data_IF_738742573731
#
_entry.id   IF_738742573731
#
_cell.length_a   1.000
_cell.length_b   1.000
_cell.length_c   1.000
_cell.angle_alpha   90.00
_cell.angle_beta   90.00
_cell.angle_gamma   90.00
#
_symmetry.space_group_name_H-M   'P 1'
#
loop_
_entity.id
_entity.type
_entity.pdbx_description
1 polymer ?
#
# COMPACT_ATOMS: atom_id res chain seq x y z
N UNK A 1 16.07 -18.97 4.66
CA UNK A 1 14.77 -18.32 4.17
C UNK A 1 14.76 -16.93 3.85
N UNK A 2 13.92 -16.08 4.35
CA UNK A 2 14.26 -14.42 4.74
C UNK A 2 15.57 -13.91 5.02
N UNK A 3 16.26 -14.71 6.28
CA UNK A 3 17.47 -13.93 6.77
C UNK A 3 18.33 -14.44 5.72
N UNK A 4 18.56 -15.50 4.82
CA UNK A 4 19.31 -15.73 4.20
C UNK A 4 19.76 -15.22 2.81
N UNK A 5 17.93 -13.94 2.45
CA UNK A 5 17.97 -13.42 1.24
C UNK A 5 17.69 -14.95 0.42
N UNK A 6 17.54 -15.64 0.36
CA UNK A 6 16.35 -16.56 -0.45
C UNK A 6 14.84 -16.14 -0.58
N UNK A 7 14.23 -15.75 0.07
CA UNK A 7 12.92 -14.78 -0.24
C UNK A 7 12.63 -13.55 -0.01
N UNK A 8 11.74 -13.22 -0.16
CA UNK A 8 11.01 -11.47 -0.03
C UNK A 8 10.71 -11.33 0.72
N UNK A 9 11.13 -10.60 1.78
CA UNK A 9 10.15 -10.38 3.19
C UNK A 9 8.71 -9.61 2.53
N UNK A 10 7.88 -9.42 3.92
CA UNK A 10 6.67 -8.87 3.49
C UNK A 10 6.03 -8.05 4.60
N UNK A 11 5.26 -6.81 4.22
CA UNK A 11 4.28 -6.02 4.79
C UNK A 11 2.88 -6.15 5.24
N UNK A 12 1.97 -6.45 6.14
CA UNK A 12 1.19 -6.65 6.36
C UNK A 12 0.45 -5.07 6.44
N UNK A 13 -0.87 -4.54 5.90
CA UNK A 13 -1.92 -3.76 6.03
C UNK A 13 -3.03 -4.42 6.76
N UNK A 14 -3.34 -4.49 7.69
CA UNK A 14 -4.17 -4.90 8.25
C UNK A 14 -5.68 -3.96 8.11
N UNK A 15 -6.91 -3.65 7.33
CA UNK A 15 -7.93 -3.19 7.25
C UNK A 15 -8.98 -3.46 7.57
N UNK A 16 -9.71 -2.61 8.60
CA UNK A 16 -10.76 -2.30 9.23
C UNK A 16 -11.89 -2.35 8.98
N UNK A 17 -13.12 -2.73 8.59
CA UNK A 17 -13.97 -1.66 8.15
C UNK A 17 -15.45 -1.50 9.24
N UNK A 18 -15.96 0.01 9.30
CA UNK A 18 -17.46 -0.06 10.04
C UNK A 18 -18.54 -1.25 9.92
N UNK A 19 -18.26 -1.75 8.05
CA UNK A 19 -19.18 -2.70 7.74
C UNK A 19 -18.63 -4.42 7.97
N UNK A 20 -18.30 -4.49 8.42
CA UNK A 20 -17.27 -5.86 8.77
C UNK A 20 -18.89 -6.70 9.78
N UNK A 21 -19.44 -6.23 10.29
CA UNK A 21 -20.62 -6.67 10.74
C UNK A 21 -21.87 -6.05 10.28
N UNK A 22 -22.96 -6.70 9.99
CA UNK A 22 -24.24 -5.73 9.41
C UNK A 22 -25.19 -6.22 10.33
N UNK A 23 -25.92 -5.60 10.75
CA UNK A 23 -27.64 -6.17 11.23
C UNK A 23 -28.60 -5.06 10.41
N UNK A 24 -29.14 -5.97 9.81
CA UNK A 24 -30.31 -4.90 8.84
C UNK A 24 -30.96 -3.87 9.36
N UNK A 25 -30.97 -2.59 8.70
CA UNK A 25 -31.72 -1.81 9.25
C UNK A 25 -33.31 -1.10 8.36
N UNK A 26 -34.35 -0.79 8.68
CA UNK A 26 -35.65 -0.49 8.38
C UNK A 26 -35.59 0.31 6.98
N UNK A 27 -34.73 1.10 6.36
CA UNK A 27 -34.18 1.84 5.64
C UNK A 27 -32.97 1.44 4.98
N UNK A 28 -32.91 0.48 4.74
CA UNK A 28 -32.14 -0.44 3.77
C UNK A 28 -32.71 -1.30 3.21
N UNK A 29 -32.66 -1.68 1.65
CA UNK A 29 -33.34 -2.47 0.98
C UNK A 29 -32.74 -3.96 0.62
N UNK A 30 -33.79 -4.77 0.67
CA UNK A 30 -33.77 -6.09 0.43
C UNK A 30 -34.17 -6.29 -0.68
N UNK A 31 -32.80 -6.35 -2.04
CA UNK A 31 -32.59 -6.55 -2.86
C UNK A 31 -32.99 -7.78 -3.54
N UNK A 32 -32.46 -8.61 -3.11
CA UNK A 32 -32.57 -10.41 -3.14
C UNK A 32 -32.91 -11.10 -1.90
N UNK A 33 -33.46 -12.19 -1.62
CA UNK A 33 -33.70 -13.13 -0.60
C UNK A 33 -34.36 -12.29 0.65
N UNK A 34 -34.12 -13.31 1.75
CA UNK A 34 -34.76 -13.17 3.11
C UNK A 34 -34.09 -13.07 4.27
N UNK A 35 -34.43 -11.47 4.89
CA UNK A 35 -33.25 -11.52 5.99
C UNK A 35 -34.16 -11.64 7.15
N UNK A 36 -32.84 -12.25 8.06
CA UNK A 36 -33.69 -12.80 9.67
C UNK A 36 -33.30 -11.42 10.65
N UNK A 37 -34.92 -11.33 11.08
CA UNK A 37 -34.80 -10.02 11.75
C UNK A 37 -34.50 -9.76 12.91
N UNK A 38 -33.66 -9.08 13.37
CA UNK A 38 -32.49 -8.92 14.58
C UNK A 38 -30.94 -9.95 14.25
N UNK A 39 -30.74 -10.57 13.20
CA UNK A 39 -29.56 -11.31 12.89
C UNK A 39 -28.69 -10.15 12.83
N UNK A 40 -27.32 -10.26 13.32
CA UNK A 40 -26.18 -9.54 13.11
C UNK A 40 -25.61 -11.04 12.16
N UNK A 41 -25.10 -10.53 11.01
CA UNK A 41 -24.12 -10.85 9.90
C UNK A 41 -22.36 -10.77 10.05
N UNK A 42 -21.86 -11.50 9.84
CA UNK A 42 -20.39 -11.03 10.63
C UNK A 42 -19.52 -11.12 9.34
N UNK A 43 -18.31 -11.57 9.70
CA UNK A 43 -17.11 -11.11 8.40
C UNK A 43 -17.25 -12.64 7.40
N UNK A 44 -17.64 -13.34 8.26
CA UNK A 44 -17.80 -14.79 8.08
C UNK A 44 -19.19 -15.06 7.28
N UNK A 45 -20.14 -14.06 7.14
CA UNK A 45 -21.39 -14.56 6.49
C UNK A 45 -21.30 -13.36 5.50
N UNK A 46 -20.53 -12.52 4.98
CA UNK A 46 -20.36 -11.39 4.40
C UNK A 46 -19.46 -12.21 2.71
N UNK A 47 -20.00 -11.69 1.13
CA UNK A 47 -20.09 -12.31 0.36
C UNK A 47 -20.27 -13.89 0.25
N UNK A 48 -20.41 -14.39 1.36
CA UNK A 48 -21.42 -15.85 1.61
C UNK A 48 -22.43 -16.48 1.60
N UNK A 49 -23.03 -15.35 2.43
CA UNK A 49 -24.61 -15.59 2.90
C UNK A 49 -25.02 -14.08 2.94
N UNK A 50 -24.43 -12.53 3.00
CA UNK A 50 -25.38 -11.61 2.46
C UNK A 50 -23.73 -11.05 1.57
N UNK A 51 -24.07 -10.03 0.56
CA UNK A 51 -23.81 -9.22 0.14
C UNK A 51 -24.32 -8.06 0.04
N UNK A 52 -23.20 -7.28 0.09
CA UNK A 52 -23.33 -5.27 0.40
C UNK A 52 -22.73 -4.68 -0.85
N UNK A 53 -22.92 -4.26 -1.65
CA UNK A 53 -21.60 -3.75 -2.85
C UNK A 53 -20.92 -2.58 -2.40
N UNK A 54 -21.75 -1.78 -1.60
CA UNK A 54 -21.23 -0.38 -1.71
C UNK A 54 -20.41 -0.49 -0.61
N UNK A 55 -20.18 -2.20 0.54
CA UNK A 55 -19.08 -2.37 1.51
C UNK A 55 -18.01 -2.57 0.51
N UNK A 56 -18.22 -3.47 -0.71
CA UNK A 56 -16.95 -3.91 -1.61
C UNK A 56 -15.98 -2.86 -2.15
N UNK A 57 -17.12 -2.20 -3.00
CA UNK A 57 -16.54 -0.79 -3.70
C UNK A 57 -15.72 0.29 -2.90
N UNK A 58 -16.12 0.45 -1.03
CA UNK A 58 -15.16 1.38 -0.10
C UNK A 58 -13.83 0.53 -0.27
N UNK A 59 -13.78 -1.27 -0.02
CA UNK A 59 -12.82 -1.95 0.41
C UNK A 59 -12.04 -1.74 -0.66
N UNK A 60 -12.79 -1.64 -2.32
CA UNK A 60 -11.62 -1.74 -3.72
C UNK A 60 -11.24 -0.11 -3.52
N UNK A 61 -11.83 0.88 -3.28
CA UNK A 61 -11.16 2.17 -3.07
C UNK A 61 -9.77 2.17 -2.52
N UNK A 62 -10.30 1.60 -0.82
CA UNK A 62 -8.69 1.07 0.33
C UNK A 62 -7.67 0.64 -0.35
N UNK A 63 -8.16 -0.63 -1.36
CA UNK A 63 -7.14 -1.26 -1.87
C UNK A 63 -6.30 -0.41 -2.57
N UNK A 64 -7.03 -0.02 -4.04
CA UNK A 64 -6.37 1.27 -5.20
C UNK A 64 -5.72 2.43 -4.39
N UNK A 65 -6.24 2.89 -3.57
CA UNK A 65 -5.80 3.76 -2.83
C UNK A 65 -4.50 3.03 -2.01
N UNK A 66 -3.94 1.72 -1.53
CA UNK A 66 -2.88 1.12 -1.23
C UNK A 66 -1.85 0.70 -1.89
N UNK A 67 -2.10 0.66 -3.31
CA UNK A 67 -1.39 -0.16 -4.17
C UNK A 67 -0.67 0.92 -5.31
N UNK A 68 0.77 0.19 -5.64
CA UNK A 68 0.69 1.26 -6.99
C UNK A 68 0.37 0.54 -8.01
N UNK A 69 -0.75 1.30 -9.37
CA UNK A 69 -1.45 0.67 -10.11
C UNK A 69 -0.83 -0.18 -11.06
N UNK A 70 0.54 0.19 -10.99
CA UNK A 70 1.64 -0.33 -12.49
C UNK A 70 1.66 -2.03 -11.82
N UNK A 71 1.74 -2.19 -10.05
CA UNK A 71 2.15 -3.47 -9.36
C UNK A 71 1.59 -4.77 -9.78
N UNK A 72 1.71 -5.76 -10.13
CA UNK A 72 0.99 -7.04 -9.95
C UNK A 72 0.82 -7.53 -8.69
N UNK A 73 -0.47 -7.62 -8.91
CA UNK A 73 -2.07 -7.83 -7.48
C UNK A 73 -2.53 -8.87 -8.00
N UNK A 74 -2.70 -9.78 -6.99
CA UNK A 74 -3.56 -10.64 -6.34
C UNK A 74 -4.78 -10.67 -5.25
N UNK A 75 -6.02 -10.44 -6.14
CA UNK A 75 -7.29 -10.65 -5.07
C UNK A 75 -7.71 -11.95 -4.45
N UNK A 76 -7.82 -12.29 -3.63
CA UNK A 76 -8.51 -13.67 -2.98
C UNK A 76 -9.85 -13.16 -2.21
N UNK A 77 -10.68 -13.97 -3.18
CA UNK A 77 -12.61 -13.83 -2.68
C UNK A 77 -13.16 -14.42 -2.33
N UNK A 78 -14.06 -14.48 -1.62
CA UNK A 78 -14.81 -15.75 -0.70
C UNK A 78 -15.21 -16.59 -1.45
N UNK A 79 -15.82 -16.36 -2.80
CA UNK A 79 -16.16 -17.40 -4.17
C UNK A 79 -16.16 -16.49 -5.03
N UNK A 80 -16.59 -17.82 -6.31
CA UNK A 80 -16.67 -16.99 -7.60
C UNK A 80 -17.60 -15.76 -8.27
N UNK A 81 -18.43 -16.16 -7.60
CA UNK A 81 -19.48 -14.26 -7.72
C UNK A 81 -18.65 -13.17 -7.24
N UNK A 82 -18.42 -13.38 -5.65
CA UNK A 82 -17.29 -12.11 -5.48
C UNK A 82 -16.33 -11.89 -6.00
N UNK A 83 -15.26 -13.18 -6.84
CA UNK A 83 -14.41 -12.58 -7.58
C UNK A 83 -15.13 -11.97 -8.78
N UNK A 84 -16.00 -11.92 -9.51
CA UNK A 84 -16.49 -11.31 -10.34
C UNK A 84 -17.05 -10.13 -10.11
N UNK A 85 -17.53 -9.63 -8.95
CA UNK A 85 -18.08 -8.61 -8.99
C UNK A 85 -16.72 -7.48 -8.31
N UNK A 86 -15.37 -7.61 -7.60
CA UNK A 86 -14.25 -7.26 -7.05
C UNK A 86 -13.68 -6.69 -8.10
N UNK A 87 -13.40 -7.79 -9.63
CA UNK A 87 -13.38 -7.63 -10.91
C UNK A 87 -14.04 -6.25 -11.29
N UNK A 88 -15.14 -6.10 -11.38
CA UNK A 88 -16.36 -5.05 -12.07
C UNK A 88 -15.37 -3.56 -11.39
N UNK A 89 -15.70 -3.85 -9.92
CA UNK A 89 -15.39 -2.88 -9.17
C UNK A 89 -14.06 -2.05 -9.46
N UNK A 90 -13.23 -2.98 -9.46
CA UNK A 90 -11.72 -2.65 -9.86
C UNK A 90 -11.33 -1.76 -11.02
N UNK A 91 -11.86 -2.05 -12.65
CA UNK A 91 -12.10 -1.75 -13.40
C UNK A 91 -12.73 -0.83 -13.78
N UNK A 92 -14.13 -0.49 -12.91
CA UNK A 92 -14.50 0.92 -12.49
C UNK A 92 -14.28 1.95 -12.07
N UNK A 93 -13.57 1.63 -10.60
CA UNK A 93 -12.65 2.36 -9.61
C UNK A 93 -11.36 2.80 -10.15
N UNK A 94 -10.28 2.00 -10.50
CA UNK A 94 -9.11 2.20 -11.12
C UNK A 94 -9.17 3.21 -11.77
N UNK A 95 -7.87 4.32 -12.38
CA UNK A 95 -7.33 5.38 -12.79
C UNK A 95 -6.70 4.72 -14.24
N UNK A 96 -6.74 3.47 -14.36
CA UNK A 96 -6.32 2.45 -15.98
C UNK A 96 -7.98 2.74 -17.00
N UNK A 97 -7.69 3.25 -17.97
CA UNK A 97 -8.30 3.18 -19.11
C UNK A 97 -8.69 1.56 -19.86
N UNK A 98 -7.79 0.87 -19.43
CA UNK A 98 -8.02 -0.62 -20.17
C UNK A 98 -8.73 -1.15 -19.72
N UNK A 99 -9.97 -1.61 -20.03
CA UNK A 99 -10.85 -2.60 -19.32
C UNK A 99 -10.70 -4.45 -19.11
N UNK A 100 -9.26 -4.59 -19.22
CA UNK A 100 -8.47 -5.70 -19.20
C UNK A 100 -7.49 -5.72 -17.74
N UNK A 101 -7.64 -4.17 -16.98
CA UNK A 101 -6.49 -4.36 -16.28
C UNK A 101 -6.53 -5.04 -14.85
N UNK A 102 -7.92 -5.49 -14.58
CA UNK A 102 -8.37 -6.65 -13.77
C UNK A 102 -9.28 -7.33 -14.34
N UNK A 103 -8.66 -8.61 -14.61
CA UNK A 103 -9.40 -10.13 -14.84
C UNK A 103 -9.45 -11.41 -13.96
N UNK A 104 -10.41 -12.26 -13.46
CA UNK A 104 -10.69 -13.05 -13.03
C UNK A 104 -10.10 -14.52 -13.43
N UNK A 105 -10.11 -14.95 -12.31
CA UNK A 105 -8.96 -16.26 -12.52
C UNK A 105 -9.54 -17.73 -11.58
N UNK A 106 -11.25 -18.22 -12.40
CA UNK A 106 -11.46 -19.05 -11.13
C UNK A 106 -11.52 -20.27 -12.05
N UNK A 107 -11.92 -21.25 -11.05
CA UNK A 107 -12.18 -23.06 -12.08
C UNK A 107 -12.28 -23.11 -13.02
N UNK A 108 -14.21 -22.48 -13.22
CA UNK A 108 -15.23 -22.32 -14.34
C UNK A 108 -14.40 -21.13 -15.38
N UNK A 109 -13.43 -20.38 -15.63
CA UNK A 109 -13.29 -19.81 -16.62
C UNK A 109 -12.33 -20.58 -17.38
N UNK A 110 -11.71 -21.79 -17.44
CA UNK A 110 -11.70 -22.64 -18.54
C UNK A 110 -10.32 -21.88 -19.53
N UNK A 111 -10.47 -21.95 -20.48
CA UNK A 111 -8.87 -21.61 -21.61
C UNK A 111 -9.12 -20.06 -21.64
N UNK A 112 -9.93 -19.28 -20.85
CA UNK A 112 -9.75 -17.85 -20.80
C UNK A 112 -9.30 -17.62 -19.65
N UNK A 113 -9.24 -18.10 -18.65
CA UNK A 113 -9.12 -17.87 -16.81
C UNK A 113 -7.34 -18.31 -16.95
N UNK A 114 -7.08 -19.33 -17.84
CA UNK A 114 -5.47 -19.87 -18.06
C UNK A 114 -5.11 -19.02 -19.04
N UNK A 115 -5.61 -18.24 -19.97
CA UNK A 115 -5.07 -17.17 -21.22
C UNK A 115 -4.63 -16.06 -19.98
N UNK A 116 -5.40 -15.05 -18.98
CA UNK A 116 -5.28 -14.32 -18.09
C UNK A 116 -4.16 -14.15 -17.13
N UNK A 117 -3.87 -16.16 -16.80
CA UNK A 117 -2.97 -16.20 -16.09
C UNK A 117 -1.90 -16.15 -16.38
N UNK A 118 -1.87 -17.13 -17.20
CA UNK A 118 0.12 -16.89 -18.48
C UNK A 118 0.45 -15.29 -18.81
N UNK A 119 -1.14 -14.23 -19.20
CA UNK A 119 -0.42 -12.81 -19.47
C UNK A 119 0.32 -12.59 -18.20
N UNK A 120 -0.83 -12.83 -16.74
CA UNK A 120 -0.23 -12.12 -15.69
C UNK A 120 0.75 -12.68 -15.12
N UNK A 121 1.67 -14.14 -15.74
CA UNK A 121 2.77 -14.50 -15.58
C UNK A 121 3.78 -13.67 -15.67
N UNK A 122 3.53 -13.64 -17.55
CA UNK A 122 4.80 -13.28 -17.96
C UNK A 122 4.75 -11.46 -18.00
N UNK A 123 5.81 -11.38 -18.04
CA UNK A 123 6.49 -10.38 -17.20
C UNK A 123 6.76 -9.02 -18.36
N UNK A 124 6.65 -9.03 -19.42
CA UNK A 124 7.01 -8.72 -20.42
C UNK A 124 5.54 -8.00 -20.62
N UNK A 125 4.67 -8.66 -19.87
CA UNK A 125 3.00 -7.86 -20.58
C UNK A 125 2.66 -7.45 -18.89
N UNK A 126 2.22 -5.63 -19.17
CA UNK A 126 1.31 -5.03 -18.04
C UNK A 126 0.40 -5.37 -17.75
N UNK A 127 -0.57 -5.97 -18.76
CA UNK A 127 -1.93 -6.35 -18.33
C UNK A 127 -1.78 -7.99 -18.87
N UNK A 128 -2.82 -8.47 -17.59
CA UNK A 128 -3.87 -7.82 -17.00
C UNK A 128 -2.83 -7.51 -15.20
N UNK A 129 -2.91 -6.44 -14.56
CA UNK A 129 -1.80 -5.84 -13.58
C UNK A 129 -2.54 -6.60 -12.47
N UNK A 130 -3.71 -6.98 -11.98
CA UNK A 130 -4.76 -7.17 -11.14
C UNK A 130 -5.86 -8.50 -11.60
N UNK A 131 -5.07 -9.80 -10.90
CA UNK A 131 -6.61 -11.03 -11.30
C UNK A 131 -6.88 -11.24 -9.57
N UNK A 132 -8.43 -11.51 -10.31
CA UNK A 132 -9.53 -11.64 -8.62
C UNK A 132 -9.31 -13.18 -8.82
N UNK A 133 -9.38 -13.84 -8.05
CA UNK A 133 -9.41 -15.47 -7.62
C UNK A 133 -10.57 -15.90 -6.39
N UNK A 134 -11.00 -16.97 -6.23
CA UNK A 134 -11.35 -17.20 -5.16
C UNK A 134 -10.18 -18.08 -4.44
N UNK A 135 -10.37 -19.72 -4.90
CA UNK A 135 -8.99 -20.74 -4.53
C UNK A 135 -8.04 -21.00 -5.27
N UNK A 136 -8.52 -20.87 -6.77
CA UNK A 136 -7.68 -21.84 -7.69
C UNK A 136 -6.30 -21.22 -7.42
N UNK A 137 -5.95 -19.67 -7.56
CA UNK A 137 -4.72 -18.67 -7.75
C UNK A 137 -3.89 -19.47 -5.88
N UNK A 138 -4.06 -19.81 -4.91
CA UNK A 138 -3.68 -20.37 -3.63
C UNK A 138 -2.46 -21.24 -4.15
N UNK A 139 -2.57 -22.11 -5.31
CA UNK A 139 -1.39 -22.87 -5.93
C UNK A 139 -1.46 -22.72 -7.21
N UNK A 140 -0.08 -23.10 -7.71
CA UNK A 140 0.04 -23.39 -9.12
C UNK A 140 0.76 -21.87 -9.73
N UNK A 141 0.66 -20.87 -9.03
CA UNK A 141 1.08 -19.62 -9.84
C UNK A 141 2.88 -19.61 -9.93
N UNK A 142 3.23 -19.12 -10.89
CA UNK A 142 4.84 -18.83 -10.86
C UNK A 142 4.63 -17.47 -11.28
N UNK A 143 3.86 -16.04 -10.56
CA UNK A 143 4.35 -14.91 -10.88
C UNK A 143 6.05 -14.49 -9.86
N UNK A 144 6.65 -14.38 -10.74
CA UNK A 144 7.84 -13.98 -9.81
C UNK A 144 7.51 -12.43 -9.41
N UNK A 145 6.82 -11.59 -10.00
CA UNK A 145 6.68 -9.99 -10.20
C UNK A 145 5.40 -9.80 -9.04
N UNK A 146 5.33 -10.21 -8.34
CA UNK A 146 3.60 -10.35 -7.17
C UNK A 146 4.27 -9.01 -6.40
N UNK A 147 3.43 -7.99 -6.14
CA UNK A 147 3.90 -7.04 -5.34
C UNK A 147 2.90 -6.92 -4.38
N UNK A 148 1.42 -7.00 -4.54
CA UNK A 148 0.70 -7.57 -3.50
C UNK A 148 -0.25 -8.22 -3.37
N UNK A 149 -0.98 -9.11 -2.26
CA UNK A 149 -1.41 -9.77 -1.99
C UNK A 149 -2.64 -9.05 -1.28
N UNK A 150 -3.85 -9.37 -1.72
CA UNK A 150 -5.13 -8.51 -1.10
C UNK A 150 -5.60 -10.46 -0.78
N UNK A 151 -6.40 -9.91 0.77
CA UNK A 151 -7.36 -10.53 1.22
C UNK A 151 -8.22 -10.23 1.78
N UNK A 152 -9.75 -10.81 0.48
CA UNK A 152 -11.29 -10.27 0.79
C UNK A 152 -11.87 -11.23 0.90
N UNK A 153 -11.29 -12.90 1.78
CA UNK A 153 -11.59 -13.99 2.28
C UNK A 153 -11.25 -14.44 3.50
N UNK A 154 -11.92 -15.46 4.10
CA UNK A 154 -11.58 -15.68 5.08
C UNK A 154 -10.67 -17.13 4.92
N UNK A 155 -9.33 -16.73 5.74
CA UNK A 155 -8.71 -18.23 5.67
C UNK A 155 -8.80 -19.01 6.31
N UNK A 156 -8.99 -20.41 6.34
CA UNK A 156 -9.04 -21.31 7.40
C UNK A 156 -7.78 -21.76 7.78
N UNK A 157 -6.73 -22.07 7.43
CA UNK A 157 -5.74 -22.91 8.05
C UNK A 157 -4.56 -21.70 8.07
N UNK A 158 -3.21 -22.46 8.82
CA UNK A 158 -2.13 -22.03 8.38
C UNK A 158 -1.45 -22.23 7.51
N UNK A 159 -1.90 -23.74 6.86
CA UNK A 159 -1.26 -23.87 5.49
C UNK A 159 -1.50 -23.12 4.39
N UNK A 160 -2.62 -22.59 4.41
CA UNK A 160 -3.69 -22.09 3.23
C UNK A 160 -3.09 -20.41 3.52
N UNK A 161 -3.07 -20.02 4.56
CA UNK A 161 -2.04 -18.59 4.73
C UNK A 161 -0.50 -18.91 4.24
N UNK A 162 -0.19 -19.77 4.46
CA UNK A 162 1.14 -19.94 3.66
C UNK A 162 1.37 -19.88 2.42
N UNK A 163 0.54 -20.89 2.18
CA UNK A 163 0.88 -21.14 0.45
C UNK A 163 0.16 -20.01 -0.14
N UNK A 164 -0.63 -19.37 0.47
CA UNK A 164 -1.03 -18.18 -0.27
C UNK A 164 0.24 -16.50 -0.21
N UNK A 165 0.68 -16.54 0.99
CA UNK A 165 1.81 -15.69 1.24
C UNK A 165 3.25 -15.89 0.46
N UNK A 166 2.93 -17.48 0.14
CA UNK A 166 4.37 -17.85 -0.77
C UNK A 166 4.43 -17.22 -1.95
N UNK A 167 3.04 -17.13 -2.44
CA UNK A 167 2.94 -16.47 -3.94
C UNK A 167 3.87 -15.19 -4.06
N UNK A 168 4.07 -14.08 -3.21
CA UNK A 168 4.47 -12.89 -3.16
C UNK A 168 6.38 -12.84 -2.82
N UNK A 169 6.53 -14.30 -1.83
CA UNK A 169 7.81 -14.46 -1.50
C UNK A 169 8.98 -14.40 -2.39
N UNK A 170 8.64 -14.91 -3.78
CA UNK A 170 9.66 -14.97 -4.61
C UNK A 170 10.02 -14.30 -5.28
N UNK A 171 11.55 -14.04 -5.19
CA UNK A 171 12.51 -12.97 -5.73
C UNK A 171 12.45 -12.57 -7.42
N UNK A 172 12.75 -11.05 -7.08
CA UNK A 172 12.70 -10.66 -7.82
C UNK A 172 13.75 -9.19 -8.55
N UNK A 173 14.24 -8.84 -9.60
CA UNK A 173 15.13 -7.48 -9.26
C UNK A 173 14.46 -6.50 -8.67
N UNK A 174 14.13 -5.70 -8.21
CA UNK A 174 14.07 -4.58 -7.80
C UNK A 174 12.45 -4.93 -6.73
N UNK A 175 12.42 -5.91 -6.03
CA UNK A 175 11.31 -6.23 -5.28
C UNK A 175 11.61 -7.13 -4.00
N UNK A 176 12.03 -5.51 -3.05
CA UNK A 176 12.63 -5.57 -2.04
C UNK A 176 11.63 -6.12 -1.10
N UNK A 177 10.02 -6.11 -1.25
CA UNK A 177 8.93 -6.63 -0.09
C UNK A 177 7.92 -6.28 -0.67
N UNK A 178 6.56 -7.22 -0.48
CA UNK A 178 5.37 -7.38 -1.13
C UNK A 178 4.91 -6.76 -0.04
N UNK A 179 3.50 -6.41 -0.59
CA UNK A 179 2.41 -6.04 0.56
C UNK A 179 1.57 -7.07 0.76
N UNK A 180 0.70 -7.27 1.94
CA UNK A 180 -0.25 -8.16 2.03
C UNK A 180 -1.16 -7.40 2.84
N UNK A 181 -2.23 -7.27 1.73
CA UNK A 181 -3.83 -5.94 2.27
C UNK A 181 -4.81 -7.19 2.45
N UNK A 182 -5.10 -7.35 4.05
CA UNK A 182 -6.10 -7.82 5.04
C UNK A 182 -7.09 -7.55 5.24
N UNK A 183 -7.92 -7.43 4.37
CA UNK A 183 -9.64 -7.18 4.76
C UNK A 183 -10.14 -8.15 6.21
N UNK A 184 -9.91 -9.34 6.41
CA UNK A 184 -10.45 -10.27 6.87
C UNK A 184 -9.73 -10.14 8.19
N UNK A 185 -8.45 -10.26 8.96
CA UNK A 185 -8.35 -10.16 10.01
C UNK A 185 -7.44 -11.12 10.20
N UNK A 186 -6.80 -11.97 8.86
CA UNK A 186 -6.38 -13.48 8.44
C UNK A 186 -5.14 -13.31 9.70
N UNK A 187 -4.12 -12.23 9.46
CA UNK A 187 -2.56 -11.99 10.27
C UNK A 187 -3.05 -12.39 11.66
N UNK A 188 -3.95 -11.69 12.30
CA UNK A 188 -4.14 -11.35 13.57
C UNK A 188 -4.62 -12.92 13.93
N UNK A 189 -5.11 -13.69 13.42
CA UNK A 189 -5.49 -15.00 13.48
C UNK A 189 -4.42 -16.13 13.63
N UNK A 190 -3.45 -15.59 12.59
CA UNK A 190 -2.21 -16.61 12.61
C UNK A 190 -1.19 -16.39 12.87
N UNK A 191 -0.91 -15.21 13.88
CA UNK A 191 0.01 -14.74 14.57
C UNK A 191 -0.08 -14.93 15.79
N UNK A 192 -1.07 -15.14 16.26
CA UNK A 192 -1.04 -15.57 18.21
C UNK A 192 -0.56 -17.35 17.99
N UNK A 193 0.33 -17.08 19.29
CA UNK A 193 1.22 -18.45 19.91
C UNK A 193 0.87 -19.29 20.01
N UNK A 194 -0.70 -19.58 20.20
CA UNK A 194 -1.43 -20.99 20.51
C UNK A 194 -1.54 -21.68 18.87
N UNK A 195 -1.81 -20.72 18.06
CA UNK A 195 -1.69 -21.28 16.62
C UNK A 195 -0.77 -21.84 16.12
N UNK A 196 0.66 -21.27 16.76
CA UNK A 196 1.95 -21.96 15.19
C UNK A 196 2.14 -22.92 16.55
N UNK A 197 1.64 -23.59 17.25
CA UNK A 197 2.07 -25.30 18.12
C UNK A 197 3.31 -25.03 18.52
N UNK A 198 3.93 -25.79 19.12
CA UNK A 198 5.16 -26.16 19.25
C UNK A 198 5.46 -26.89 18.06
N UNK A 199 6.83 -26.39 16.90
CA UNK A 199 7.29 -27.40 15.96
C UNK A 199 6.97 -28.81 16.45
N UNK A 200 6.01 -30.07 16.37
CA UNK A 200 6.65 -31.08 16.42
C UNK A 200 8.02 -31.69 16.07
N UNK A 201 8.46 -31.57 17.28
CA UNK A 201 9.91 -32.46 16.73
C UNK A 201 9.58 -33.85 16.11
N UNK A 202 10.20 -34.18 14.64
CA UNK A 202 9.48 -35.58 14.11
C UNK A 202 10.39 -36.40 15.18
N UNK A 203 9.46 -37.20 15.47
CA UNK A 203 9.36 -38.28 16.44
C UNK A 203 9.97 -39.44 15.26
N UNK A 204 11.38 -40.08 15.65
CA UNK A 204 12.03 -40.96 14.95
C UNK A 204 11.23 -42.59 15.22
N UNK A 205 10.96 -42.96 13.90
CA UNK A 205 10.05 -44.28 14.10
C UNK A 205 8.53 -44.27 14.38
N UNK A 206 7.91 -43.33 13.79
CA UNK A 206 6.58 -43.38 13.28
C UNK A 206 5.94 -43.27 11.83
N UNK A 207 5.87 -44.10 11.39
CA UNK A 207 5.40 -44.91 10.55
C UNK A 207 3.52 -45.08 10.31
N UNK A 208 3.19 -43.81 10.17
CA UNK A 208 1.83 -43.73 10.23
C UNK A 208 1.25 -42.77 9.61
N UNK A 209 1.54 -42.84 8.35
CA UNK A 209 1.51 -41.66 7.29
C UNK A 209 -0.62 -42.47 7.16
N UNK A 210 -1.36 -41.92 7.72
CA UNK A 210 -3.07 -41.49 7.37
C UNK A 210 -3.31 -41.07 5.74
N UNK A 211 -2.91 -42.35 4.97
CA UNK A 211 -3.51 -42.28 3.86
C UNK A 211 -5.33 -41.88 3.72
N UNK A 212 -4.98 -41.07 2.99
CA UNK A 212 -6.65 -40.41 2.76
C UNK A 212 -7.49 -41.27 2.53
N UNK A 213 -8.52 -41.15 3.18
CA UNK A 213 -9.92 -42.00 3.16
C UNK A 213 -10.28 -42.19 1.92
N UNK A 214 -10.51 -42.83 0.86
CA UNK A 214 -11.04 -43.11 -0.52
C UNK A 214 -12.02 -42.38 -0.71
N UNK A 215 -13.09 -41.26 0.42
CA UNK A 215 -13.84 -40.75 -0.24
C UNK A 215 -13.93 -39.08 0.01
N UNK A 216 -12.37 -38.25 -0.54
CA UNK A 216 -12.35 -37.26 -0.62
C UNK A 216 -11.77 -37.07 -2.41
N UNK A 217 -13.59 -36.85 -2.80
CA UNK A 217 -13.36 -36.59 -3.98
C UNK A 217 -13.50 -35.24 -4.59
N UNK A 218 -12.46 -34.60 -5.58
CA UNK A 218 -12.97 -33.17 -6.11
C UNK A 218 -14.18 -33.21 -5.98
N UNK A 219 -14.82 -31.42 -5.88
CA UNK A 219 -16.06 -31.44 -6.17
C UNK A 219 -16.56 -30.96 -7.44
N UNK A 220 -17.01 -31.52 -8.19
CA UNK A 220 -17.08 -31.56 -9.61
C UNK A 220 -17.94 -30.09 -10.19
N UNK A 221 -18.51 -29.09 -9.00
CA UNK A 221 -18.90 -27.38 -9.23
C UNK A 221 -17.79 -27.07 -8.95
N UNK A 222 -16.64 -27.03 -8.22
CA UNK A 222 -15.72 -26.02 -7.95
C UNK A 222 -14.48 -26.55 -8.03
N UNK A 223 -13.65 -27.62 -7.79
CA UNK A 223 -12.79 -28.33 -7.77
C UNK A 223 -12.05 -28.78 -6.75
N UNK A 224 -12.70 -28.15 -5.64
CA UNK A 224 -11.62 -28.69 -4.13
C UNK A 224 -12.21 -30.30 -3.36
N UNK A 225 -11.56 -30.51 -2.44
CA UNK A 225 -11.50 -31.40 -1.87
C UNK A 225 -11.99 -30.99 -0.74
N UNK A 226 -12.22 -29.70 -0.11
CA UNK A 226 -13.05 -29.59 1.06
C UNK A 226 -14.32 -28.30 0.91
N UNK A 227 -14.86 -28.46 -0.37
CA UNK A 227 -15.65 -27.81 -0.62
C UNK A 227 -17.07 -27.63 0.00
N UNK A 228 -17.88 -26.58 0.23
CA UNK A 228 -19.42 -26.51 0.69
C UNK A 228 -20.02 -26.48 -0.31
N UNK A 229 -19.75 -26.48 -1.56
CA UNK A 229 -21.31 -26.90 -2.59
C UNK A 229 -21.84 -28.04 -2.38
N UNK A 230 -22.15 -29.12 -1.29
CA UNK A 230 -22.38 -30.15 -0.56
C UNK A 230 -23.52 -29.96 0.41
N UNK A 231 -23.47 -28.29 0.96
CA UNK A 231 -24.30 -27.90 2.01
C UNK A 231 -25.47 -27.81 1.46
N UNK A 232 -26.31 -28.03 1.82
CA UNK A 232 -28.08 -28.20 1.44
C UNK A 232 -28.15 -26.37 1.10
N UNK A 233 -28.74 -26.69 0.09
CA UNK A 233 -28.93 -25.25 -0.63
C UNK A 233 -29.27 -24.25 -0.03
N UNK A 234 -28.00 -23.20 0.11
CA UNK A 234 -28.11 -22.15 0.66
C UNK A 234 -29.26 -21.17 0.18
N UNK A 235 -29.97 -21.20 1.38
CA UNK A 235 -30.96 -20.04 0.95
C UNK A 235 -30.59 -18.56 0.12
N UNK A 236 -31.26 -18.63 -0.50
CA UNK A 236 -30.87 -17.61 -1.43
C UNK A 236 -30.27 -15.73 -1.06
N UNK A 237 -28.97 -15.91 -1.75
CA UNK A 237 -27.95 -14.75 -0.95
C UNK A 237 -28.36 -13.50 -1.42
N UNK A 238 -28.33 -13.16 -0.03
CA UNK A 238 -29.58 -11.78 0.16
C UNK A 238 -28.53 -10.74 0.01
N UNK A 239 -29.10 -10.19 -0.90
CA UNK A 239 -28.27 -8.87 -1.46
C UNK A 239 -28.84 -7.55 -0.89
N UNK A 240 -28.03 -6.83 -0.04
CA UNK A 240 -28.70 -5.52 0.36
C UNK A 240 -28.29 -4.53 -0.26
N UNK A 241 -28.75 -3.12 -0.83
CA UNK A 241 -28.79 -2.23 -0.79
C UNK A 241 -28.90 -1.14 0.34
N UNK A 242 -27.66 -0.45 0.90
CA UNK A 242 -27.88 0.51 1.70
C UNK A 242 -28.53 2.11 1.39
N UNK A 243 -29.33 2.41 2.06
CA UNK A 243 -30.06 3.50 2.21
C UNK A 243 -29.10 4.59 1.74
N UNK A 244 -29.71 5.80 1.09
CA UNK A 244 -29.25 6.94 0.50
C UNK A 244 -28.48 7.87 1.52
N UNK A 245 -27.08 8.00 1.10
CA UNK A 245 -25.66 8.34 1.89
C UNK A 245 -25.49 7.24 3.04
N UNK A 246 -25.57 6.15 3.31
CA UNK A 246 -25.22 5.32 4.03
C UNK A 246 -24.06 5.01 3.58
N UNK A 247 -23.35 4.85 2.53
CA UNK A 247 -22.34 4.33 1.84
C UNK A 247 -21.17 5.23 2.28
N UNK A 248 -21.62 6.59 2.56
CA UNK A 248 -20.30 7.82 2.57
C UNK A 248 -20.05 7.72 4.14
N UNK A 249 -21.06 6.75 5.18
CA UNK A 249 -20.54 6.74 6.51
C UNK A 249 -19.89 5.48 6.58
N UNK A 250 -19.20 4.58 5.49
CA UNK A 250 -18.45 3.71 5.88
C UNK A 250 -16.90 3.89 5.70
N UNK A 251 -16.48 3.30 7.08
CA UNK A 251 -15.62 4.29 7.94
C UNK A 251 -14.19 3.02 7.97
N UNK A 252 -13.19 3.04 7.54
CA UNK A 252 -12.44 2.32 7.06
C UNK A 252 -10.98 2.53 8.55
N UNK A 253 -10.33 1.55 9.00
CA UNK A 253 -9.11 2.11 9.77
C UNK A 253 -8.00 1.13 9.20
N UNK A 254 -6.84 1.39 9.64
CA UNK A 254 -6.01 0.74 8.32
C UNK A 254 -4.33 0.78 9.10
N UNK A 255 -4.16 -0.30 9.92
CA UNK A 255 -2.54 -0.95 10.62
C UNK A 255 -1.61 -1.37 10.19
N UNK A 256 -0.47 -0.97 9.41
CA UNK A 256 0.78 -1.55 9.07
C UNK A 256 1.43 -2.43 9.81
N UNK A 257 2.39 -3.84 9.68
CA UNK A 257 3.09 -4.40 10.52
C UNK A 257 3.82 -4.91 9.19
N UNK A 258 5.43 -4.88 9.47
CA UNK A 258 6.39 -5.90 8.94
C UNK A 258 6.80 -6.96 9.38
N UNK A 259 7.06 -8.40 8.36
CA UNK A 259 7.05 -9.29 8.80
C UNK A 259 8.30 -10.12 8.29
N UNK A 260 9.03 -10.44 9.24
CA UNK A 260 10.23 -10.82 8.49
C UNK A 260 10.78 -12.55 9.71
N UNK A 261 10.73 -13.59 8.66
CA UNK A 261 10.72 -14.95 9.80
C UNK A 261 9.39 -15.61 10.74
N UNK A 262 8.36 -14.61 9.94
CA UNK A 262 6.89 -14.97 10.39
C UNK A 262 6.91 -14.35 11.99
N UNK A 263 7.71 -13.55 12.09
CA UNK A 263 7.58 -12.31 13.64
C UNK A 263 7.41 -11.16 13.38
N UNK A 264 6.00 -10.35 13.80
CA UNK A 264 5.90 -8.99 13.58
C UNK A 264 7.47 -8.55 14.15
N UNK A 265 7.59 -7.35 12.93
CA UNK A 265 8.68 -6.23 13.84
C UNK A 265 8.36 -4.67 13.65
N UNK A 266 8.76 -4.08 14.75
CA UNK A 266 8.58 -2.98 13.82
C UNK A 266 9.19 -2.09 12.93
N UNK A 267 8.47 -0.98 12.32
CA UNK A 267 9.00 -0.49 11.05
C UNK A 267 10.56 -0.16 11.00
N UNK A 268 11.15 0.23 12.14
CA UNK A 268 12.79 0.79 12.32
C UNK A 268 13.28 -0.57 12.19
N UNK A 269 13.62 -1.65 12.59
CA UNK A 269 13.70 -3.06 12.40
C UNK A 269 13.63 -3.60 11.26
N UNK A 270 12.61 -3.81 10.32
CA UNK A 270 12.16 -3.90 9.33
C UNK A 270 12.96 -2.87 8.23
N UNK A 271 13.49 -1.69 8.34
CA UNK A 271 14.33 -0.86 7.84
C UNK A 271 15.96 -0.88 8.15
N UNK A 272 16.13 -1.07 8.98
CA UNK A 272 17.51 -1.60 9.57
C UNK A 272 17.85 -3.05 8.85
N UNK A 273 16.97 -3.90 8.48
CA UNK A 273 17.37 -5.09 8.14
C UNK A 273 17.55 -5.56 6.60
N UNK A 274 16.50 -4.68 5.89
CA UNK A 274 16.59 -4.02 4.28
C UNK A 274 17.81 -3.24 3.76
N UNK A 275 18.22 -2.68 5.00
CA UNK A 275 18.94 -1.09 4.37
C UNK A 275 20.56 -1.19 5.52
N UNK A 276 20.91 -2.15 5.79
CA UNK A 276 21.87 -2.85 6.73
C UNK A 276 23.21 -2.12 6.47
N UNK A 277 23.24 -1.51 5.52
CA UNK A 277 24.70 -0.69 5.60
C UNK A 277 24.03 0.77 5.26
N UNK A 278 23.34 1.76 5.54
CA UNK A 278 22.90 2.57 5.67
C UNK A 278 23.97 3.48 7.12
N UNK A 279 24.82 3.39 7.06
CA UNK A 279 25.67 4.38 8.20
C UNK A 279 25.15 5.38 8.55
N UNK A 280 23.95 6.49 8.46
CA UNK A 280 23.39 7.44 8.00
C UNK A 280 24.44 8.24 9.61
N UNK A 281 24.02 8.18 10.83
CA UNK A 281 25.28 8.90 11.30
C UNK A 281 26.46 9.35 10.70
N UNK A 282 27.15 8.83 9.87
CA UNK A 282 28.48 8.93 9.10
C UNK A 282 28.41 10.22 7.74
N UNK A 283 27.19 10.43 7.37
CA UNK A 283 26.91 11.37 7.14
C UNK A 283 26.27 12.89 7.21
N UNK A 284 25.82 12.73 8.32
CA UNK A 284 25.35 13.70 9.30
C UNK A 284 25.50 13.20 10.90
N UNK A 285 26.58 14.20 11.63
CA UNK A 285 26.63 13.65 12.78
C UNK A 285 25.21 14.19 13.63
N UNK A 286 24.24 15.03 13.60
CA UNK A 286 23.13 15.63 14.11
C UNK A 286 22.37 15.44 13.39
N UNK A 287 20.59 15.57 13.82
CA UNK A 287 19.23 16.33 13.13
C UNK A 287 19.24 17.70 12.77
N UNK A 288 20.02 18.26 13.96
CA UNK A 288 20.50 19.69 12.91
C UNK A 288 21.49 20.06 12.05
N UNK A 289 21.77 18.56 11.81
CA UNK A 289 23.53 18.94 10.65
C UNK A 289 22.65 18.23 9.27
N UNK A 290 21.79 17.11 9.22
CA UNK A 290 20.63 16.81 8.12
C UNK A 290 19.73 18.37 8.23
N UNK A 291 19.32 19.07 9.27
CA UNK A 291 17.96 20.16 8.65
C UNK A 291 19.18 20.92 8.06
N UNK A 292 20.39 21.68 8.08
CA UNK A 292 21.43 22.24 7.50
C UNK A 292 21.72 21.88 5.72
N UNK A 293 22.04 20.50 5.52
CA UNK A 293 22.82 20.19 4.89
C UNK A 293 21.30 19.96 3.46
N UNK A 294 20.31 19.40 4.32
CA UNK A 294 18.94 19.53 3.76
C UNK A 294 18.30 21.01 3.25
N UNK A 295 18.30 21.91 3.85
CA UNK A 295 17.78 23.47 3.37
C UNK A 295 18.45 23.99 2.53
N UNK A 296 19.53 23.56 2.11
CA UNK A 296 20.22 23.91 0.77
C UNK A 296 20.39 23.11 -0.67
N UNK A 297 19.99 23.84 -1.65
CA UNK A 297 19.84 22.85 -2.56
C UNK A 297 21.21 21.75 -2.95
N UNK A 298 22.26 22.78 -2.86
CA UNK A 298 23.58 22.22 -3.23
C UNK A 298 23.55 21.61 -2.67
N UNK A 299 23.96 21.19 -1.30
CA UNK A 299 23.95 20.43 0.46
C UNK A 299 23.43 19.20 0.20
N UNK A 300 22.08 19.35 -0.24
CA UNK A 300 20.98 18.75 -0.29
C UNK A 300 21.27 17.60 -1.44
N UNK A 301 21.80 17.86 -2.93
CA UNK A 301 22.26 17.14 -3.65
C UNK A 301 23.02 16.16 -3.15
N UNK A 302 24.32 16.81 -2.45
CA UNK A 302 25.64 16.16 -2.62
C UNK A 302 25.25 15.43 -1.00
N UNK A 303 24.39 15.72 -0.69
CA UNK A 303 24.13 14.49 0.74
C UNK A 303 23.27 13.24 -0.06
N UNK A 304 22.19 13.63 -1.16
CA UNK A 304 21.44 12.62 -2.26
C UNK A 304 22.48 11.73 -2.56
N UNK A 305 23.49 12.38 -3.51
CA UNK A 305 24.74 11.41 -4.16
C UNK A 305 25.52 10.87 -3.11
N UNK A 306 25.60 11.28 -2.39
CA UNK A 306 26.60 10.38 -1.21
C UNK A 306 25.77 9.06 -0.81
N UNK A 307 24.20 9.64 -0.11
CA UNK A 307 23.61 7.96 0.19
C UNK A 307 22.76 6.74 -1.60
N UNK A 308 23.32 7.57 -2.34
CA UNK A 308 23.36 6.93 -3.56
C UNK A 308 24.72 6.04 -3.80
N UNK A 309 26.16 6.72 -3.19
CA UNK A 309 26.82 5.88 -3.90
C UNK A 309 27.13 4.49 -2.10
N UNK A 310 26.68 4.95 -1.34
CA UNK A 310 26.16 3.83 -0.40
C UNK A 310 24.66 3.05 -1.08
N UNK A 311 24.47 2.80 -1.66
CA UNK A 311 23.52 2.13 -2.32
C UNK A 311 22.07 2.58 -1.73
N UNK A 312 21.75 3.60 -1.20
CA UNK A 312 20.58 4.15 -0.99
C UNK A 312 20.21 5.28 -2.24
N UNK A 313 19.37 5.01 -3.00
CA UNK A 313 19.06 5.62 -3.91
C UNK A 313 18.10 6.67 -3.61
N UNK A 314 17.32 7.55 -4.87
CA UNK A 314 16.53 8.13 -4.07
C UNK A 314 15.34 7.51 -4.20
N UNK A 315 15.33 6.06 -5.75
CA UNK A 315 14.23 5.61 -5.71
C UNK A 315 13.75 4.81 -4.07
N UNK A 316 14.92 4.50 -3.34
CA UNK A 316 14.81 3.67 -2.23
C UNK A 316 14.34 4.31 -1.44
N UNK A 317 14.28 5.74 -1.44
CA UNK A 317 13.76 6.65 -0.32
C UNK A 317 12.45 6.85 -0.43
N UNK A 318 12.10 6.77 -1.83
CA UNK A 318 10.57 7.15 -2.45
C UNK A 318 9.83 5.91 -1.49
N UNK A 319 10.35 4.30 -1.75
CA UNK A 319 10.04 3.51 -1.73
C UNK A 319 9.94 3.43 0.00
N UNK A 320 10.55 3.87 1.00
CA UNK A 320 10.30 4.12 2.08
C UNK A 320 9.57 4.94 2.68
N UNK A 321 9.10 6.20 2.14
CA UNK A 321 8.32 6.73 2.15
C UNK A 321 6.80 6.67 2.16
N UNK A 322 6.81 5.22 0.86
CA UNK A 322 5.26 4.87 0.98
C UNK A 322 5.40 3.72 2.33
N UNK A 323 6.57 3.12 2.24
CA UNK A 323 6.23 1.87 3.64
C UNK A 323 5.79 2.57 4.77
N UNK A 324 6.00 3.97 5.36
CA UNK A 324 5.94 4.44 6.26
C UNK A 324 4.37 5.49 6.26
N UNK A 325 3.75 5.37 5.06
CA UNK A 325 2.60 6.21 4.46
C UNK A 325 3.01 7.58 4.55
N UNK A 326 4.01 7.95 4.54
CA UNK A 326 4.21 9.28 4.34
C UNK A 326 4.49 10.01 2.98
N UNK A 327 3.37 9.19 2.19
CA UNK A 327 3.31 10.05 0.41
C UNK A 327 3.61 11.28 0.40
N UNK A 328 2.69 12.02 1.41
CA UNK A 328 2.80 14.05 1.60
C UNK A 328 3.77 14.35 2.48
N UNK A 329 4.62 13.42 2.58
CA UNK A 329 5.80 14.32 3.19
C UNK A 329 7.08 14.83 2.63
N UNK A 330 8.04 15.11 3.13
CA UNK A 330 9.16 15.34 2.06
C UNK A 330 10.12 13.95 2.74
N UNK A 331 11.11 14.06 1.42
CA UNK A 331 12.00 12.98 1.42
C UNK A 331 13.28 13.16 2.92
N UNK A 332 12.93 14.55 3.51
CA UNK A 332 13.70 14.89 4.45
C UNK A 332 12.95 13.60 6.14
N UNK A 333 11.90 13.96 6.36
CA UNK A 333 11.24 13.14 6.75
C UNK A 333 11.38 11.68 7.36
N UNK A 334 11.87 11.32 5.86
CA UNK A 334 12.11 9.78 6.02
C UNK A 334 13.51 9.63 6.29
N UNK A 335 14.40 10.42 5.87
CA UNK A 335 15.43 10.67 6.37
C UNK A 335 15.13 10.73 8.12
N UNK A 336 14.61 11.60 8.71
CA UNK A 336 14.50 11.97 10.07
C UNK A 336 14.33 10.43 10.69
N UNK A 337 12.66 10.09 10.08
CA UNK A 337 12.49 8.67 10.55
C UNK A 337 13.28 7.74 10.93
N UNK A 338 14.07 7.93 10.04
CA UNK A 338 15.01 6.22 9.77
C UNK A 338 16.00 6.72 10.78
N UNK A 339 16.05 8.06 11.12
CA UNK A 339 17.71 8.33 11.91
C UNK A 339 17.63 8.62 13.11
N UNK A 340 16.49 9.19 13.28
CA UNK A 340 15.82 9.57 14.76
C UNK A 340 14.43 9.27 15.28
N UNK A 341 14.03 8.30 14.78
CA UNK A 341 12.84 8.07 15.04
C UNK A 341 11.22 9.11 15.05
N UNK A 342 11.96 10.14 14.08
CA UNK A 342 10.65 11.51 14.26
C UNK A 342 9.85 11.18 13.80
N UNK A 343 8.49 11.51 13.67
CA UNK A 343 7.64 11.24 13.16
C UNK A 343 7.40 11.93 12.07
N UNK A 344 6.80 11.74 10.90
CA UNK A 344 6.89 12.21 9.55
C UNK A 344 5.30 13.38 9.57
N UNK A 345 6.21 14.39 9.03
CA UNK A 345 5.00 15.74 8.78
C UNK A 345 5.04 15.87 7.68
N UNK A 346 3.22 16.33 6.94
CA UNK A 346 3.14 16.84 5.48
C UNK A 346 3.75 17.86 5.08
N UNK A 347 4.43 17.63 3.70
CA UNK A 347 4.68 19.08 3.22
C UNK A 347 3.58 20.39 3.45
N UNK A 348 2.61 20.27 3.56
CA UNK A 348 1.72 21.15 3.78
C UNK A 348 1.61 21.70 5.29
N UNK A 349 1.78 20.62 6.67
CA UNK A 349 2.11 21.32 7.81
C UNK A 349 3.20 22.03 7.92
N UNK A 350 4.17 21.52 7.44
CA UNK A 350 5.88 21.83 7.11
C UNK A 350 6.36 23.45 6.83
N UNK A 351 5.46 23.88 5.53
CA UNK A 351 4.95 24.96 5.30
C UNK A 351 3.92 25.59 5.84
N UNK A 352 3.36 25.59 6.25
CA UNK A 352 2.12 26.38 7.62
C UNK A 352 3.68 26.90 8.88
N UNK A 353 4.17 25.71 9.36
CA UNK A 353 4.60 25.87 10.52
C UNK A 353 5.91 27.08 10.26
N UNK A 354 6.66 26.79 8.94
CA UNK A 354 7.91 27.67 8.89
C UNK A 354 7.37 29.07 8.25
N UNK A 355 6.14 29.39 8.03
CA UNK A 355 5.82 30.56 7.54
C UNK A 355 5.94 31.91 8.18
N UNK A 356 5.91 32.26 9.39
CA UNK A 356 6.23 33.12 10.48
C UNK A 356 8.27 33.23 10.23
N UNK A 357 9.05 32.09 9.79
CA UNK A 357 10.32 32.21 10.02
C UNK A 357 10.33 32.51 8.76
N UNK A 358 9.66 32.06 7.49
CA UNK A 358 10.11 32.82 6.11
C UNK A 358 9.90 33.99 6.24
N UNK A 359 8.70 34.58 6.31
CA UNK A 359 8.02 35.75 6.24
C UNK A 359 8.83 37.15 7.17
N UNK A 360 9.29 36.52 8.46
CA UNK A 360 10.51 37.55 9.03
C UNK A 360 11.75 37.77 8.21
N UNK A 361 12.32 36.36 7.03
CA UNK A 361 13.01 36.60 6.50
C UNK A 361 13.12 37.91 5.28
N UNK A 362 11.49 37.61 4.89
CA UNK A 362 11.27 38.38 3.63
C UNK A 362 11.36 39.55 3.55
N UNK A 363 12.03 40.86 2.65
CA UNK A 363 11.85 42.26 2.92
C UNK A 363 10.81 42.75 2.40
N UNK A 364 10.41 42.53 1.60
CA UNK A 364 8.84 42.54 0.50
C UNK A 364 7.74 41.63 0.19
N UNK A 365 6.24 42.92 -0.43
CA UNK A 365 5.08 41.63 -0.61
C UNK A 365 5.62 41.06 -1.58
N UNK A 366 6.32 41.47 -2.71
CA UNK A 366 6.80 40.43 -4.05
C UNK A 366 7.49 39.41 -3.50
N UNK A 367 8.48 39.37 -2.84
CA UNK A 367 9.09 38.50 -2.61
C UNK A 367 8.49 37.27 -1.83
N UNK A 368 7.51 37.73 -0.87
CA UNK A 368 6.27 36.69 -0.27
C UNK A 368 5.32 35.99 -1.63
N UNK A 369 4.92 36.79 -1.88
CA UNK A 369 3.99 36.53 -3.05
C UNK A 369 4.83 35.04 -4.31
N UNK A 370 6.06 35.60 -4.48
CA UNK A 370 7.13 34.62 -4.94
C UNK A 370 7.07 33.24 -4.04
N UNK A 371 7.58 33.40 -3.19
CA UNK A 371 8.05 31.91 -1.70
C UNK A 371 6.89 31.82 -1.79
N UNK A 372 5.40 32.18 -1.49
CA UNK A 372 4.32 31.51 -1.56
C UNK A 372 3.51 30.86 -2.61
N UNK A 373 4.19 31.08 -4.00
CA UNK A 373 4.02 30.76 -4.98
C UNK A 373 4.61 29.55 -5.36
N UNK A 374 6.12 29.54 -4.89
CA UNK A 374 7.45 28.52 -4.47
C UNK A 374 6.95 27.20 -3.95
N UNK A 375 6.41 27.31 -2.75
CA UNK A 375 5.93 26.84 -1.76
C UNK A 375 4.42 25.46 -2.00
N UNK A 376 3.38 26.79 -2.72
CA UNK A 376 2.45 26.22 -3.11
C UNK A 376 2.62 25.30 -3.90
N UNK A 377 3.35 25.05 -5.29
CA UNK A 377 4.13 23.88 -5.94
C UNK A 377 4.70 22.72 -5.16
N UNK A 378 5.44 23.41 -4.12
CA UNK A 378 6.33 22.24 -3.19
C UNK A 378 5.26 21.31 -2.38
N UNK A 379 4.54 22.14 -2.15
CA UNK A 379 3.09 21.12 -1.11
C UNK A 379 2.50 20.52 -2.19
N UNK A 380 2.34 20.84 -3.64
CA UNK A 380 1.45 19.72 -4.71
C UNK A 380 2.87 18.70 -5.13
N UNK A 381 4.18 18.84 -5.84
CA UNK A 381 4.94 18.37 -6.60
C UNK A 381 5.90 17.55 -6.00
N UNK A 382 6.19 18.45 -4.45
CA UNK A 382 7.21 17.89 -3.65
C UNK A 382 9.03 18.36 -3.69
N UNK A 383 10.01 17.66 -3.55
CA UNK A 383 11.04 18.34 -3.49
C UNK A 383 11.93 19.37 -4.16
N UNK A 384 11.77 18.49 -5.30
CA UNK A 384 11.98 19.31 -7.00
C UNK A 384 11.67 20.07 -7.13
N UNK A 385 10.26 20.67 -6.93
CA UNK A 385 10.07 22.30 -6.68
C UNK A 385 11.00 23.70 -6.04
N UNK A 386 12.45 23.04 -4.95
CA UNK A 386 12.68 23.27 -4.34
C UNK A 386 14.24 23.22 -4.64
N UNK A 387 14.52 22.98 -6.11
CA UNK A 387 15.81 23.02 -7.11
C UNK A 387 16.49 24.15 -7.74
N UNK A 388 16.90 24.53 -7.26
CA UNK A 388 17.86 25.95 -7.54
C UNK A 388 18.25 25.83 -9.66
N UNK A 389 18.36 24.24 -9.83
CA UNK A 389 18.63 24.77 -11.39
C UNK A 389 17.08 24.97 -12.02
N UNK A 390 15.94 24.73 -11.50
CA UNK A 390 14.29 24.30 -11.74
C UNK A 390 14.11 25.97 -11.49
N UNK A 391 14.88 26.69 -10.89
CA UNK A 391 14.38 28.58 -10.96
C UNK A 391 13.96 29.28 -12.08
N UNK A 392 15.02 28.99 -12.79
CA UNK A 392 14.76 29.57 -14.43
C UNK A 392 12.88 29.35 -14.74
N UNK A 393 12.55 27.91 -14.50
CA UNK A 393 10.90 27.80 -15.11
C UNK A 393 9.92 28.05 -14.45
N UNK A 394 10.76 27.82 -12.91
CA UNK A 394 9.66 28.35 -11.68
C UNK A 394 9.44 29.87 -11.99
N UNK A 395 10.61 30.83 -11.88
CA UNK A 395 10.17 32.06 -12.55
C UNK A 395 9.31 32.55 -13.91
N UNK A 396 9.24 31.38 -14.95
CA UNK A 396 8.63 31.91 -16.11
C UNK A 396 7.08 31.36 -16.00
N UNK A 397 7.06 30.45 -15.14
CA UNK A 397 5.89 30.10 -14.70
C UNK A 397 4.96 30.81 -14.06
N UNK A 398 5.23 31.99 -12.81
CA UNK A 398 5.18 33.08 -12.46
C UNK A 398 4.74 34.32 -12.99
N UNK A 399 6.21 35.01 -13.62
CA UNK A 399 5.95 35.97 -13.88
C UNK A 399 6.39 35.87 -15.76
N UNK A 400 6.08 34.85 -16.36
CA UNK A 400 6.17 34.79 -17.61
C UNK A 400 7.88 34.81 -18.09
N UNK A 401 8.39 35.94 -18.31
CA UNK A 401 10.05 36.00 -18.17
C UNK A 401 10.52 36.92 -16.83
N UNK A 402 11.85 36.13 -17.72
CA UNK A 402 13.00 36.10 -16.26
C UNK A 402 13.37 37.87 -16.21
N UNK A 403 13.09 38.54 -17.14
CA UNK A 403 12.95 40.27 -16.95
C UNK A 403 12.09 40.89 -16.06
N UNK A 404 10.76 40.16 -16.76
CA UNK A 404 9.55 40.80 -16.11
C UNK A 404 9.85 40.30 -14.48
N UNK A 405 10.37 39.22 -14.28
CA UNK A 405 10.68 38.88 -12.49
C UNK A 405 11.82 39.86 -11.99
N UNK A 406 12.51 40.15 -12.76
CA UNK A 406 13.78 41.15 -12.42
C UNK A 406 13.03 42.45 -12.00
N UNK A 407 12.20 42.86 -12.71
CA UNK A 407 11.35 44.35 -11.89
C UNK A 407 10.84 44.50 -10.84
N UNK A 408 10.44 42.95 -10.19
CA UNK A 408 9.33 43.10 -9.07
C UNK A 408 9.94 42.73 -7.85
N UNK A 409 11.76 41.74 -8.26
CA UNK A 409 12.39 41.01 -7.27
C UNK A 409 13.38 41.15 -7.06
N UNK A 410 14.22 42.00 -7.56
CA UNK A 410 15.80 42.53 -7.98
C UNK A 410 16.20 41.62 -8.67
N UNK A 411 17.61 42.05 -9.25
CA UNK A 411 18.75 41.07 -10.38
C UNK A 411 18.48 39.51 -10.01
N UNK A 412 18.77 38.66 -10.91
CA UNK A 412 18.79 37.16 -11.01
C UNK A 412 19.41 36.67 -9.99
N UNK A 413 20.60 37.39 -9.09
CA UNK A 413 21.54 36.47 -8.45
C UNK A 413 20.75 36.67 -7.08
N UNK A 414 20.03 37.97 -6.79
CA UNK A 414 19.01 38.78 -5.90
C UNK A 414 18.55 37.71 -5.53
N UNK A 415 17.20 37.23 -6.70
CA UNK A 415 16.08 36.01 -6.78
C UNK A 415 16.83 34.79 -6.44
N UNK A 416 17.82 34.37 -6.83
CA UNK A 416 18.43 33.08 -6.48
C UNK A 416 18.82 33.14 -4.89
N UNK A 417 19.52 34.01 -4.35
CA UNK A 417 19.52 34.14 -2.48
C UNK A 417 18.81 33.87 -1.83
N UNK A 418 17.75 34.24 -2.55
CA UNK A 418 16.39 34.84 -1.27
C UNK A 418 15.44 33.16 -1.29
N UNK A 419 15.64 32.46 -2.83
CA UNK A 419 15.35 30.93 -3.32
C UNK A 419 15.93 29.92 -2.27
N UNK A 420 17.25 30.52 -2.52
CA UNK A 420 18.00 29.37 -1.60
C UNK A 420 17.98 29.66 -0.35
N UNK A 421 17.90 30.64 0.61
CA UNK A 421 18.12 31.24 1.55
C UNK A 421 16.92 30.46 2.51
N UNK A 422 15.35 31.21 1.75
CA UNK A 422 14.21 30.67 2.38
C UNK A 422 14.17 29.33 2.65
N UNK A 423 14.73 28.51 1.89
CA UNK A 423 14.51 27.02 2.21
C UNK A 423 15.24 26.54 4.01
N UNK A 424 16.36 26.88 3.89
CA UNK A 424 17.12 27.27 5.31
C UNK A 424 15.96 27.12 6.51
N UNK A 425 14.99 28.17 6.49
CA UNK A 425 14.15 29.09 7.31
C UNK A 425 12.59 27.52 7.15
N UNK A 426 12.45 27.21 6.02
CA UNK A 426 11.70 25.88 5.83
C UNK A 426 12.04 24.44 6.38
N UNK A 427 13.01 24.28 6.74
CA UNK A 427 13.48 23.46 7.57
C UNK A 427 14.23 23.56 8.99
N UNK A 428 14.15 24.73 9.21
CA UNK A 428 14.61 25.07 10.86
C UNK A 428 13.69 24.29 11.68
N UNK A 429 14.10 24.20 13.08
CA UNK A 429 13.43 23.68 13.95
C UNK A 429 12.59 24.78 14.63
N UNK A 430 11.35 25.04 14.79
CA UNK A 430 10.50 25.99 15.30
C UNK A 430 10.53 25.39 16.98
N UNK A 431 11.27 26.36 17.20
CA UNK A 431 11.84 26.34 19.23
C UNK A 431 10.63 26.78 19.82
N UNK A 432 9.57 26.00 19.84
CA UNK A 432 7.86 26.42 20.79
C UNK A 432 8.48 26.87 22.18
#
# INVERSE_FOLDING_TARGET
GIRDGFLTPFRVKTIESSMDEYTHQPDDDVEEGEIEEGRTYGIEDLNVTIEIEARERRLVQEMLASINPNEKTIVFCANQAHAALIRELINEESSSSNPDYCERVTANDGAIGETHLRNFQDNEKEIPTILTTSQKLSTGVDARNIRNIVLMRIVNSMIEFKQIIGRGTRLWEGKDYFTVIDFVGAYHKFNEPEWDGEPIEPVPGGTGGRRPTKDEKECDECGEMSCICDKPPVSKKIKIKLADGKAREIVTTSISMFMIDGKPVGIEEFIKKLFNTLQLPELFESENTLRKLWGNPITRRELLKKLEERNCSRADLLKLQQMIDAKDCDLFDVLQYISYANKPITRLERASRAEDNIYSFLKDKQQREFIDFVLSNYVKNGIDELDDRNLGTIITNKYRSITDAEQELGNTDEIRDVFIKFQEHLYLENVS
#
